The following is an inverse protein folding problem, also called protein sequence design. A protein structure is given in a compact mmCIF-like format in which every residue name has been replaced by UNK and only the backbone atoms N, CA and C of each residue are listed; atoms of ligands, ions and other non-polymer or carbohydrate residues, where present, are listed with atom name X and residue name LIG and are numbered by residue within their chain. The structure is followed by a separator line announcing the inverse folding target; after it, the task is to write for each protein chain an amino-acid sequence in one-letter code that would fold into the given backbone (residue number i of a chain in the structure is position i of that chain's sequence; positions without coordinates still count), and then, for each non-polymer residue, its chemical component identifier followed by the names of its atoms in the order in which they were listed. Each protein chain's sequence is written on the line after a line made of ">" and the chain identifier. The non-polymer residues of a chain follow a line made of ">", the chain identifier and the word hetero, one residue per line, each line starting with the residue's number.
data_IF_800304214613
#
_entry.id   IF_800304214613
#
_cell.length_a   1.000
_cell.length_b   1.000
_cell.length_c   1.000
_cell.angle_alpha   90.00
_cell.angle_beta   90.00
_cell.angle_gamma   90.00
#
_symmetry.space_group_name_H-M   'P 1'
#
loop_
_entity.id
_entity.type
_entity.pdbx_description
1 polymer ?
#
# COMPACT_ATOMS: atom_id res chain seq x y z
N UNK A 1 -0.16 4.95 13.09
CA UNK A 1 1.18 4.81 14.34
C UNK A 1 1.47 3.80 15.06
N UNK A 2 2.35 3.06 15.18
CA UNK A 2 3.02 2.11 15.71
C UNK A 2 2.28 1.91 17.27
N UNK A 3 1.61 0.49 17.37
CA UNK A 3 0.92 0.45 19.12
C UNK A 3 2.55 -0.05 19.51
N UNK A 4 2.20 0.34 20.81
CA UNK A 4 3.63 -0.50 21.77
C UNK A 4 2.60 -1.95 22.41
N UNK A 5 3.77 -2.97 22.78
CA UNK A 5 3.20 -3.89 23.03
C UNK A 5 2.96 -3.81 24.55
N UNK A 6 1.99 -4.21 25.03
CA UNK A 6 1.74 -3.83 26.67
C UNK A 6 2.84 -4.72 27.89
N UNK A 7 2.56 -4.03 28.82
CA UNK A 7 3.65 -5.05 30.02
C UNK A 7 2.68 -6.24 29.96
N UNK A 8 3.04 -8.00 30.44
CA UNK A 8 2.33 -8.88 30.57
C UNK A 8 1.47 -8.95 29.25
N UNK A 9 1.15 -8.39 27.98
CA UNK A 9 0.41 -9.15 27.25
C UNK A 9 1.07 -10.43 26.20
N UNK A 10 -0.08 -11.28 26.24
CA UNK A 10 0.21 -12.80 25.98
C UNK A 10 0.55 -12.66 24.07
N UNK A 11 0.92 -13.33 23.87
CA UNK A 11 1.69 -13.64 22.31
C UNK A 11 0.42 -13.30 21.68
N UNK A 12 -0.55 -14.02 21.94
CA UNK A 12 -1.85 -13.76 20.88
C UNK A 12 -2.41 -12.06 21.02
N UNK A 13 -2.68 -11.76 22.33
CA UNK A 13 -3.18 -10.54 22.72
C UNK A 13 -2.45 -9.53 22.13
N UNK A 14 -1.02 -9.33 21.52
CA UNK A 14 0.22 -8.87 21.26
C UNK A 14 -0.14 -8.86 19.32
N UNK A 15 -0.84 -10.11 19.14
CA UNK A 15 -0.75 -10.58 17.72
C UNK A 15 -1.84 -9.75 17.12
N UNK A 16 -3.08 -10.07 18.07
CA UNK A 16 -4.43 -9.38 17.64
C UNK A 16 -4.72 -7.87 17.85
N UNK A 17 -3.40 -6.92 18.76
CA UNK A 17 -3.41 -5.66 19.03
C UNK A 17 -2.58 -4.88 17.77
N UNK A 18 -1.43 -6.08 16.89
CA UNK A 18 -0.80 -5.34 15.73
C UNK A 18 -1.52 -5.72 15.07
N UNK A 19 -3.12 -6.43 14.89
CA UNK A 19 -4.08 -6.58 13.63
C UNK A 19 -3.92 -7.24 12.87
N UNK A 20 -2.82 -8.83 13.48
CA UNK A 20 -3.08 -9.90 12.89
C UNK A 20 -4.81 -10.61 12.61
N UNK A 21 -4.83 -11.47 11.61
CA UNK A 21 -6.33 -12.01 11.51
C UNK A 21 -6.38 -12.94 12.07
N UNK A 22 -7.11 -13.29 12.57
CA UNK A 22 -7.76 -15.19 13.36
C UNK A 22 -7.65 -15.79 11.79
N UNK A 23 -7.66 -16.75 12.05
CA UNK A 23 -7.00 -18.14 11.15
C UNK A 23 -7.66 -19.88 11.97
N UNK A 24 -8.46 -20.69 10.86
CA UNK A 24 -8.20 -21.65 11.74
C UNK A 24 -7.10 -22.26 12.14
N UNK A 25 -6.64 -22.54 13.36
CA UNK A 25 -5.11 -22.67 14.15
C UNK A 25 -4.52 -21.70 14.93
N UNK A 26 -5.18 -20.47 14.76
CA UNK A 26 -4.44 -19.17 15.28
C UNK A 26 -4.73 -18.26 14.18
N UNK A 27 -3.43 -17.37 14.18
CA UNK A 27 -3.56 -16.41 13.31
C UNK A 27 -2.93 -16.28 11.82
N UNK A 28 -3.05 -15.79 10.91
CA UNK A 28 -2.77 -15.87 9.53
C UNK A 28 -0.80 -15.50 9.62
N UNK A 29 -0.25 -16.00 8.47
CA UNK A 29 0.86 -16.28 8.40
C UNK A 29 1.81 -14.91 7.98
N UNK A 30 2.85 -14.75 8.92
CA UNK A 30 3.40 -13.32 8.50
C UNK A 30 3.76 -12.66 6.78
N UNK A 31 3.59 -13.51 6.08
CA UNK A 31 3.35 -13.06 4.65
C UNK A 31 1.91 -12.41 4.20
N UNK A 32 0.98 -13.58 5.08
CA UNK A 32 -0.63 -12.87 4.61
C UNK A 32 -0.79 -11.69 5.15
N UNK A 33 -0.06 -11.51 6.63
CA UNK A 33 -0.18 -10.32 7.45
C UNK A 33 0.37 -8.94 6.41
N UNK A 34 1.97 -8.87 5.88
CA UNK A 34 2.32 -8.28 4.94
C UNK A 34 1.72 -7.72 3.75
N UNK A 35 1.11 -8.88 3.20
CA UNK A 35 0.13 -8.59 1.78
C UNK A 35 -0.92 -7.99 2.10
N UNK A 36 -1.40 -8.50 3.18
CA UNK A 36 -2.69 -7.43 3.93
C UNK A 36 -2.72 -5.93 3.76
N UNK A 37 -1.77 -5.74 5.08
CA UNK A 37 -1.52 -4.47 5.54
C UNK A 37 -1.12 -3.61 3.75
N UNK A 38 0.15 -4.01 3.18
CA UNK A 38 0.14 -3.61 1.66
C UNK A 38 -0.94 -3.65 0.88
N UNK A 39 -1.79 -4.40 0.77
CA UNK A 39 -2.98 -3.75 -0.05
C UNK A 39 -4.04 -2.65 0.79
N UNK A 40 -4.18 -2.74 2.24
CA UNK A 40 -4.84 -1.59 2.59
C UNK A 40 -4.02 -0.35 2.84
N UNK A 41 -2.52 -0.55 2.28
CA UNK A 41 -2.21 1.13 2.39
C UNK A 41 -2.13 1.03 0.92
N UNK A 42 -2.05 0.33 -0.04
CA UNK A 42 -2.16 1.23 -1.46
C UNK A 42 -3.84 1.36 -1.41
N UNK A 43 -4.74 0.36 -1.12
CA UNK A 43 -6.22 0.70 -0.76
C UNK A 43 -6.79 2.72 -0.72
N UNK A 44 -5.99 2.58 0.69
CA UNK A 44 -6.04 3.99 1.51
C UNK A 44 -4.59 4.86 0.66
N UNK A 45 -3.88 4.73 0.09
CA UNK A 45 -2.98 5.77 -0.90
C UNK A 45 -4.13 6.18 -2.05
N UNK A 46 -4.45 5.33 -2.78
CA UNK A 46 -5.83 5.73 -3.89
C UNK A 46 -7.16 6.50 -3.22
N UNK A 47 -7.15 5.99 -2.35
CA UNK A 47 -8.42 6.87 -2.14
C UNK A 47 -8.10 8.19 -1.52
N UNK A 48 -6.90 8.70 -0.84
CA UNK A 48 -6.48 10.20 -0.52
C UNK A 48 -6.25 10.80 -1.90
N UNK A 49 -5.55 10.27 -3.10
CA UNK A 49 -4.99 10.63 -4.68
C UNK A 49 -6.46 10.55 -5.73
N UNK A 50 -7.22 9.99 -4.99
CA UNK A 50 -8.27 10.03 -5.93
C UNK A 50 -9.30 11.14 -6.14
N UNK A 51 -8.72 11.50 -7.63
CA UNK A 51 -9.79 13.06 -7.90
C UNK A 51 -11.19 12.80 -8.20
N UNK A 52 -11.17 11.78 -8.87
CA UNK A 52 -12.74 10.94 -9.28
C UNK A 52 -12.84 9.48 -9.37
N UNK A 53 -13.79 9.39 -9.06
CA UNK A 53 -14.35 7.77 -8.97
C UNK A 53 -15.68 7.38 -10.25
N UNK A 54 -15.29 6.35 -10.95
CA UNK A 54 -16.67 5.41 -11.84
C UNK A 54 -17.52 5.61 -10.33
N UNK A 55 -18.75 6.08 -10.77
CA UNK A 55 -20.41 5.53 -10.29
C UNK A 55 -20.85 5.61 -11.57
N UNK A 56 -21.88 4.20 -11.54
CA UNK A 56 -23.21 4.05 -11.95
C UNK A 56 -23.99 5.19 -12.33
N UNK A 57 -24.25 5.46 -13.85
CA UNK A 57 -25.02 6.73 -14.33
C UNK A 57 -26.50 6.71 -13.88
N UNK A 58 -27.36 7.74 -13.47
CA UNK A 58 -28.78 7.69 -12.89
C UNK A 58 -29.50 6.46 -13.79
N UNK A 59 -29.21 6.36 -14.71
CA UNK A 59 -30.12 5.37 -15.51
C UNK A 59 -29.43 4.08 -15.96
N UNK A 60 -28.70 3.70 -14.82
CA UNK A 60 -28.03 2.31 -14.97
C UNK A 60 -27.12 1.75 -15.82
N UNK A 61 -26.55 2.71 -17.23
CA UNK A 61 -26.55 1.86 -18.52
C UNK A 61 -25.10 2.15 -18.68
N UNK A 62 -24.28 3.01 -17.82
CA UNK A 62 -22.69 3.21 -17.68
C UNK A 62 -22.23 4.18 -16.58
N UNK A 63 -20.75 4.18 -16.62
CA UNK A 63 -19.76 4.82 -15.62
C UNK A 63 -19.53 5.89 -16.15
N UNK A 64 -19.58 6.62 -15.14
CA UNK A 64 -19.46 8.10 -15.29
C UNK A 64 -18.33 8.78 -14.82
N UNK A 65 -17.12 9.40 -14.64
CA UNK A 65 -16.06 9.88 -13.46
C UNK A 65 -17.15 10.75 -13.05
N UNK A 66 -17.05 10.56 -11.58
CA UNK A 66 -17.34 11.69 -10.84
C UNK A 66 -16.37 12.54 -9.81
N UNK A 67 -16.77 13.75 -9.63
CA UNK A 67 -15.05 14.16 -8.38
C UNK A 67 -15.58 13.66 -7.19
N UNK A 68 -14.51 13.10 -6.42
CA UNK A 68 -14.93 13.02 -5.41
C UNK A 68 -15.04 14.10 -3.47
N UNK A 69 -16.20 14.27 -3.39
CA UNK A 69 -16.67 15.49 -2.53
C UNK A 69 -15.99 15.51 -1.39
N UNK A 70 -15.45 13.81 -0.74
CA UNK A 70 -15.66 13.51 0.53
C UNK A 70 -13.90 12.51 0.54
N UNK A 71 -13.31 12.38 -0.05
CA UNK A 71 -11.89 11.99 -0.35
C UNK A 71 -11.07 12.56 0.99
N UNK A 72 -10.40 11.85 1.81
CA UNK A 72 -9.56 12.55 2.63
C UNK A 72 -8.44 13.50 2.31
N UNK A 73 -8.22 13.34 0.99
CA UNK A 73 -7.37 14.29 0.00
C UNK A 73 -5.88 14.33 0.37
N UNK A 74 -5.03 14.94 -0.76
CA UNK A 74 -3.52 15.10 -0.69
C UNK A 74 -2.91 15.55 0.44
N UNK A 75 -3.87 16.48 1.17
CA UNK A 75 -3.11 17.15 2.67
C UNK A 75 -3.41 15.52 3.68
N UNK A 76 -4.50 15.16 3.99
CA UNK A 76 -4.32 13.60 4.38
C UNK A 76 -3.26 12.86 4.17
N UNK A 77 -2.87 12.42 3.07
CA UNK A 77 -1.68 11.67 2.48
C UNK A 77 -1.11 12.33 3.04
N UNK A 78 -0.10 13.44 2.40
CA UNK A 78 0.66 14.36 3.20
C UNK A 78 1.47 13.93 4.39
N UNK A 79 0.16 14.02 5.59
CA UNK A 79 -0.31 13.99 7.21
C UNK A 79 0.48 12.67 7.33
N UNK A 80 -0.31 11.51 6.96
CA UNK A 80 -0.07 10.21 6.87
C UNK A 80 1.65 9.78 6.60
N UNK A 81 1.76 10.14 5.59
CA UNK A 81 3.65 10.25 5.36
C UNK A 81 4.34 10.49 6.34
N UNK A 82 4.38 11.94 6.58
CA UNK A 82 4.92 12.61 7.72
C UNK A 82 4.87 11.88 9.27
N UNK A 83 3.86 11.62 9.62
CA UNK A 83 3.71 10.62 10.75
C UNK A 83 4.35 9.36 10.73
N UNK A 84 4.20 8.75 9.83
CA UNK A 84 5.04 7.24 9.60
C UNK A 84 6.32 7.68 9.28
N UNK A 85 7.40 8.53 8.94
CA UNK A 85 8.74 8.51 8.76
C UNK A 85 8.79 9.88 9.89
N UNK A 86 8.25 10.39 11.03
CA UNK A 86 8.34 10.69 12.28
C UNK A 86 8.44 9.42 13.57
N UNK A 87 8.67 8.82 13.10
CA UNK A 87 8.22 7.54 13.97
C UNK A 87 9.09 6.30 13.74
N UNK A 88 10.07 5.70 14.82
CA UNK A 88 11.07 4.75 14.53
C UNK A 88 10.77 4.08 13.35
N UNK A 89 11.10 3.37 12.39
CA UNK A 89 11.12 2.26 11.88
C UNK A 89 10.55 1.07 12.64
N UNK A 90 9.26 0.19 12.32
CA UNK A 90 9.34 -1.14 12.21
C UNK A 90 9.76 -2.25 11.10
N UNK A 91 9.38 -3.28 11.26
CA UNK A 91 9.51 -4.13 10.10
C UNK A 91 8.82 -4.31 9.07
N UNK A 92 7.94 -4.59 9.20
CA UNK A 92 7.13 -3.78 7.97
C UNK A 92 6.29 -2.85 7.38
N UNK A 93 7.67 -1.32 7.75
CA UNK A 93 7.15 -0.19 7.24
C UNK A 93 7.89 -0.43 5.75
N UNK A 94 8.79 -1.08 5.59
CA UNK A 94 9.24 -0.78 3.98
C UNK A 94 7.88 -1.27 3.00
N UNK A 95 7.22 -2.54 3.51
CA UNK A 95 6.49 -2.53 2.84
C UNK A 95 4.98 -1.96 2.62
N UNK A 96 4.88 -1.43 3.98
CA UNK A 96 3.34 0.21 4.01
C UNK A 96 4.21 0.86 2.80
N UNK A 97 5.12 1.74 3.15
CA UNK A 97 5.68 2.59 2.70
C UNK A 97 5.88 2.96 0.94
N UNK A 98 6.15 1.40 0.46
CA UNK A 98 6.51 1.16 -0.93
C UNK A 98 4.89 1.18 -1.40
N UNK A 99 4.22 0.26 -0.87
CA UNK A 99 2.63 0.57 -1.04
C UNK A 99 1.78 1.29 -0.90
N UNK A 100 2.29 2.31 -0.64
CA UNK A 100 1.66 3.81 -0.37
C UNK A 100 1.91 4.35 -1.15
N UNK A 101 3.54 4.94 -1.04
CA UNK A 101 4.22 6.02 -2.07
C UNK A 101 3.93 5.46 -3.84
N UNK A 102 3.75 4.02 -4.03
CA UNK A 102 4.10 3.42 -5.61
C UNK A 102 2.72 4.13 -6.44
N UNK A 103 1.85 4.36 -6.02
CA UNK A 103 0.11 4.44 -6.56
C UNK A 103 0.12 6.04 -6.49
N UNK A 104 0.44 6.76 -5.47
CA UNK A 104 0.08 8.42 -4.74
C UNK A 104 1.43 9.49 -5.20
N UNK A 105 2.33 8.75 -5.43
CA UNK A 105 4.05 9.42 -5.84
C UNK A 105 3.46 10.61 -7.13
N UNK A 106 2.69 10.27 -7.67
CA UNK A 106 2.70 11.23 -9.04
C UNK A 106 1.56 12.29 -8.83
N UNK A 107 0.45 11.79 -8.01
CA UNK A 107 -0.41 13.01 -7.79
C UNK A 107 0.42 13.63 -6.52
N UNK A 108 1.10 13.01 -5.47
CA UNK A 108 1.98 13.70 -4.69
C UNK A 108 3.42 14.76 -4.90
N UNK A 109 3.66 14.37 -5.76
CA UNK A 109 4.70 15.03 -6.80
C UNK A 109 4.24 16.26 -7.64
N UNK A 110 3.01 16.50 -8.35
CA UNK A 110 2.76 17.21 -9.01
C UNK A 110 2.17 18.89 -7.96
N UNK A 111 1.68 17.96 -6.48
CA UNK A 111 0.76 19.04 -5.95
C UNK A 111 2.12 19.29 -4.85
N UNK A 112 3.00 19.10 -4.16
CA UNK A 112 4.57 19.33 -3.73
C UNK A 112 5.47 19.40 -4.48
N UNK A 113 5.68 19.61 -5.65
CA UNK A 113 6.79 19.50 -6.44
C UNK A 113 8.07 20.33 -5.77
N UNK A 114 8.09 20.42 -4.68
CA UNK A 114 9.75 20.86 -4.18
C UNK A 114 9.81 20.18 -2.88
N UNK A 115 8.67 19.75 -2.36
CA UNK A 115 8.88 19.25 -1.01
C UNK A 115 8.86 17.63 -0.92
N UNK A 116 8.14 17.14 -2.29
CA UNK A 116 7.82 15.46 -2.27
C UNK A 116 9.37 15.14 -2.48
N UNK A 117 10.27 15.54 -3.28
CA UNK A 117 11.75 14.90 -3.75
C UNK A 117 12.76 15.30 -2.33
N UNK A 118 12.01 16.06 -1.56
CA UNK A 118 12.77 16.54 0.11
C UNK A 118 12.76 15.74 0.76
N UNK A 119 10.99 15.11 1.44
CA UNK A 119 10.88 13.74 1.93
C UNK A 119 11.61 12.49 1.33
N UNK A 120 11.35 12.21 0.22
CA UNK A 120 11.96 10.84 -0.49
C UNK A 120 13.69 11.04 -0.23
N UNK A 121 14.58 12.21 -0.52
CA UNK A 121 16.06 12.25 -0.03
C UNK A 121 15.80 12.07 1.50
N UNK A 122 15.61 12.46 2.07
CA UNK A 122 14.97 12.50 3.62
C UNK A 122 15.16 10.92 4.06
N UNK A 123 14.11 10.21 3.47
CA UNK A 123 13.53 9.16 2.96
C UNK A 123 14.86 7.68 2.81
N UNK A 124 15.52 8.15 1.75
CA UNK A 124 16.67 7.13 1.41
C UNK A 124 18.08 7.73 2.21
N UNK A 125 18.40 8.63 2.80
CA UNK A 125 19.47 9.03 3.59
C UNK A 125 19.46 8.95 4.97
N UNK A 126 18.44 9.44 5.92
CA UNK A 126 18.03 9.30 7.00
C UNK A 126 17.13 7.86 7.44
N UNK A 127 16.45 7.61 7.01
CA UNK A 127 15.14 6.82 7.18
C UNK A 127 15.09 5.31 6.88
N UNK A 128 15.92 4.97 5.54
CA UNK A 128 16.19 3.97 5.07
C UNK A 128 17.49 3.29 5.67
N UNK A 129 18.32 3.65 6.19
CA UNK A 129 19.40 3.19 7.24
C UNK A 129 18.46 2.52 8.83
N UNK A 130 18.19 3.75 9.06
CA UNK A 130 17.38 3.30 10.78
C UNK A 130 16.43 1.74 10.34
N UNK A 131 15.60 2.23 9.13
CA UNK A 131 14.89 0.94 8.82
C UNK A 131 15.54 -0.35 8.41
N UNK A 132 16.80 -0.40 7.57
CA UNK A 132 17.60 -1.58 7.52
C UNK A 132 18.31 -2.13 9.01
N UNK A 133 18.57 -1.03 10.46
CA UNK A 133 18.86 -1.81 11.66
C UNK A 133 17.77 -2.14 11.78
N UNK A 134 16.93 -1.72 11.67
CA UNK A 134 15.21 -2.56 12.48
C UNK A 134 15.65 -4.06 12.11
N UNK A 135 15.72 -3.81 10.61
CA UNK A 135 15.32 -5.44 10.04
C UNK A 135 16.34 -6.70 10.44
N UNK A 136 17.62 -5.77 10.58
CA UNK A 136 19.07 -6.88 11.00
C UNK A 136 19.20 -7.04 12.19
N UNK A 137 18.09 -6.09 13.28
CA UNK A 137 17.93 -6.60 14.40
C UNK A 137 17.28 -7.69 14.70
N UNK A 138 16.25 -8.21 14.26
CA UNK A 138 15.15 -8.84 13.92
C UNK A 138 15.32 -9.98 13.31
N UNK A 139 16.91 -10.37 12.71
CA UNK A 139 17.43 -11.62 12.49
C UNK A 139 17.86 -12.17 13.78
N UNK A 140 17.29 -12.95 14.24
CA UNK A 140 17.90 -14.05 15.09
C UNK A 140 18.84 -15.14 14.06
N UNK A 141 19.15 -15.87 14.93
CA UNK A 141 20.19 -17.11 14.47
C UNK A 141 19.73 -17.64 12.91
N UNK A 142 18.15 -17.70 12.88
CA UNK A 142 18.00 -18.26 11.98
C UNK A 142 16.98 -17.40 10.54
N UNK A 143 18.11 -17.31 9.51
CA UNK A 143 17.84 -16.62 8.09
C UNK A 143 16.64 -16.39 7.41
N UNK A 144 16.13 -17.62 7.75
CA UNK A 144 14.35 -17.22 7.31
C UNK A 144 13.87 -16.40 7.73
N UNK A 145 13.75 -16.16 9.41
CA UNK A 145 12.62 -15.08 9.66
C UNK A 145 12.78 -13.88 9.05
N UNK A 146 13.91 -13.21 8.06
CA UNK A 146 14.24 -11.59 7.78
C UNK A 146 14.25 -11.47 6.15
N UNK A 147 13.75 -12.62 5.57
CA UNK A 147 13.72 -12.53 4.17
C UNK A 147 12.32 -11.74 3.35
N UNK A 148 11.50 -11.32 3.69
CA UNK A 148 10.49 -10.45 3.28
C UNK A 148 10.78 -9.00 3.25
N UNK A 149 11.66 -8.65 4.59
CA UNK A 149 12.03 -7.73 4.81
C UNK A 149 13.25 -7.24 4.34
N UNK A 150 14.02 -8.24 3.90
CA UNK A 150 14.87 -7.99 3.03
C UNK A 150 14.66 -7.63 1.76
N UNK A 151 13.17 -8.52 1.34
CA UNK A 151 12.98 -7.99 0.15
C UNK A 151 11.95 -6.64 -0.02
N UNK A 152 11.56 -6.40 0.99
CA UNK A 152 10.85 -5.24 0.88
C UNK A 152 11.64 -3.92 0.95
N UNK A 153 12.47 -4.02 2.14
CA UNK A 153 13.70 -2.93 1.82
C UNK A 153 14.21 -2.60 0.19
N UNK A 154 14.48 -3.78 0.07
CA UNK A 154 15.18 -3.68 -1.33
C UNK A 154 14.34 -3.28 -2.77
N UNK A 155 13.04 -3.75 -2.27
CA UNK A 155 11.92 -3.15 -3.86
C UNK A 155 11.80 -1.64 -3.00
N UNK A 156 11.95 -1.37 -2.01
CA UNK A 156 11.53 0.22 -1.61
C UNK A 156 13.18 1.29 -1.78
N UNK A 157 14.45 0.42 -1.63
CA UNK A 157 15.37 1.15 -2.10
C UNK A 157 15.54 1.84 -3.79
N UNK A 158 15.07 0.35 -4.65
CA UNK A 158 15.31 0.30 -6.06
C UNK A 158 14.42 1.36 -6.37
N UNK A 159 13.10 1.67 -6.14
CA UNK A 159 12.05 2.01 -6.22
C UNK A 159 12.71 3.68 -5.73
N UNK A 160 12.93 3.76 -4.61
CA UNK A 160 13.32 5.09 -4.47
C UNK A 160 14.33 6.13 -5.04
N UNK A 161 15.73 5.31 -6.02
CA UNK A 161 16.44 5.20 -6.23
C UNK A 161 15.66 5.93 -7.96
N UNK A 162 15.15 5.05 -8.14
CA UNK A 162 14.38 4.89 -9.65
C UNK A 162 13.88 6.60 -10.04
N UNK A 163 12.70 7.11 -9.06
CA UNK A 163 11.96 8.11 -8.82
C UNK A 163 12.74 8.95 -8.61
N UNK A 164 14.12 9.13 -7.83
CA UNK A 164 14.84 10.49 -7.38
C UNK A 164 15.20 10.69 -8.48
N UNK A 165 15.88 9.73 -9.02
CA UNK A 165 16.45 9.88 -10.59
C UNK A 165 15.94 10.42 -11.24
N UNK A 166 14.76 10.31 -11.62
CA UNK A 166 13.30 10.72 -12.97
C UNK A 166 12.61 11.79 -12.02
N UNK A 167 13.50 12.65 -10.99
CA UNK A 167 12.76 13.42 -10.74
C UNK A 167 13.74 14.63 -11.00
N UNK A 168 15.64 14.34 -10.73
CA UNK A 168 15.83 15.04 -10.70
C UNK A 168 16.44 15.27 -12.38
N UNK A 169 15.83 14.03 -13.08
CA UNK A 169 15.90 14.55 -14.71
C UNK A 169 14.91 15.51 -15.24
N UNK A 170 14.04 16.25 -14.11
CA UNK A 170 12.53 16.68 -14.44
C UNK A 170 11.54 15.99 -15.01
N UNK A 171 11.45 15.24 -14.87
CA UNK A 171 10.33 13.89 -15.25
C UNK A 171 9.18 14.08 -14.53
N UNK A 172 8.18 14.25 -15.15
CA UNK A 172 6.85 14.08 -14.31
C UNK A 172 6.96 12.40 -14.24
N UNK A 173 6.38 12.13 -13.03
CA UNK A 173 6.17 10.57 -12.29
C UNK A 173 4.81 10.47 -13.17
N UNK A 174 4.92 9.24 -13.96
CA UNK A 174 3.28 8.76 -14.38
C UNK A 174 2.50 8.09 -13.18
N UNK A 175 1.46 8.26 -13.85
CA UNK A 175 0.58 7.03 -12.92
C UNK A 175 1.00 5.46 -12.81
N UNK A 176 0.86 4.74 -11.73
CA UNK A 176 0.53 3.40 -12.12
C UNK A 176 0.30 2.81 -13.54
N UNK A 177 1.11 1.82 -13.85
CA UNK A 177 0.26 1.10 -15.29
C UNK A 177 -1.16 0.92 -15.08
N UNK A 178 -2.31 1.00 -15.83
CA UNK A 178 -3.65 0.12 -15.33
C UNK A 178 -3.42 -1.20 -15.29
N UNK A 179 -3.89 -1.92 -14.98
CA UNK A 179 -3.62 -3.68 -14.60
C UNK A 179 -4.29 -3.69 -16.34
N UNK A 180 -3.78 -4.90 -16.83
CA UNK A 180 -4.29 -5.12 -18.14
C UNK A 180 -5.37 -5.98 -18.19
N UNK A 181 -6.56 -5.34 -17.67
CA UNK A 181 -7.80 -6.25 -17.86
C UNK A 181 -8.45 -6.45 -18.60
N UNK A 182 -8.75 -7.84 -18.97
CA UNK A 182 -9.24 -8.48 -19.89
C UNK A 182 -10.56 -8.08 -19.80
N UNK A 183 -11.13 -8.21 -21.86
CA UNK A 183 -12.61 -7.46 -22.15
C UNK A 183 -13.11 -8.23 -21.11
N UNK A 184 -13.84 -7.88 -20.36
CA UNK A 184 -14.69 -8.62 -19.55
C UNK A 184 -16.18 -8.35 -20.34
N UNK A 185 -16.91 -9.57 -20.95
CA UNK A 185 -18.30 -9.56 -21.51
C UNK A 185 -19.08 -9.80 -20.36
N UNK A 186 -20.09 -8.80 -20.47
CA UNK A 186 -21.32 -8.99 -18.94
C UNK A 186 -21.69 -10.42 -18.99
N UNK A 187 -21.44 -10.68 -17.77
CA UNK A 187 -21.89 -12.13 -17.10
C UNK A 187 -23.35 -12.38 -17.61
N UNK A 188 -23.36 -12.94 -18.63
CA UNK A 188 -24.93 -13.92 -19.41
C UNK A 188 -25.29 -14.44 -18.64
N UNK A 189 -25.40 -14.37 -17.26
CA UNK A 189 -26.40 -14.94 -16.13
C UNK A 189 -27.63 -15.73 -16.68
N UNK A 190 -28.23 -15.25 -17.81
CA UNK A 190 -29.36 -15.56 -18.11
C UNK A 190 -29.25 -17.17 -19.52
N UNK A 191 -27.80 -17.34 -19.39
CA UNK A 191 -27.92 -18.54 -20.42
C UNK A 191 -28.04 -20.15 -19.63
N UNK A 192 -28.64 -19.69 -19.04
CA UNK A 192 -29.14 -21.11 -18.38
C UNK A 192 -30.70 -21.21 -17.64
N UNK A 193 -31.60 -21.36 -19.22
CA UNK A 193 -32.64 -21.94 -19.11
C UNK A 193 -33.25 -22.07 -20.04
N UNK A 194 -32.96 -23.04 -20.98
CA UNK A 194 -34.11 -23.68 -22.12
C UNK A 194 -33.22 -25.29 -22.29
N UNK A 195 -33.02 -25.90 -21.00
CA UNK A 195 -33.00 -27.51 -21.18
C UNK A 195 -34.63 -27.69 -20.98
N UNK A 196 -35.28 -27.78 -22.19
CA UNK A 196 -36.52 -28.96 -22.12
C UNK A 196 -36.35 -29.66 -22.98
N UNK A 197 -37.05 -31.10 -22.57
CA UNK A 197 -36.79 -32.27 -22.96
C UNK A 197 -35.39 -33.31 -21.93
N UNK A 198 -35.76 -34.26 -21.49
CA UNK A 198 -36.45 -35.68 -22.03
C UNK A 198 -36.69 -36.15 -21.01
N UNK A 199 -38.28 -36.41 -21.13
CA UNK A 199 -39.22 -37.73 -20.27
C UNK A 199 -39.58 -38.78 -21.10
#
# INVERSE_FOLDING_TARGET
>A
HYVRKPAGASAADWARLMGYAPRAGGFEKKEQYYNRMGALATFYAVVCVAEQLPQLSADGQRMEMHPVPTAPGLPTAWAWLARILNQKPERITATVLHAFLKPSAHVLSRRYRRQFPKLLAYLRDDFMPQLSATCDRAQGSDSSQGAEERASLAVLDAWLRMTLKALSDGRQLQPPEDADIPDFHTPDDTSGSNAADDF
#
